data_IF_346831045235
#
_entry.id   IF_346831045235
#
_cell.length_a   1.000
_cell.length_b   1.000
_cell.length_c   1.000
_cell.angle_alpha   90.00
_cell.angle_beta   90.00
_cell.angle_gamma   90.00
#
_symmetry.space_group_name_H-M   'P 1'
#
loop_
_entity.id
_entity.type
_entity.pdbx_description
1 polymer ?
#
# COMPACT_ATOMS: atom_id res chain seq x y z
N UNK A 1 6.97 -27.35 -45.96
CA UNK A 1 5.72 -28.28 -45.67
C UNK A 1 5.17 -27.19 -44.47
N UNK A 2 4.13 -27.44 -45.47
CA UNK A 2 3.25 -26.16 -44.59
C UNK A 2 2.46 -26.68 -43.31
N UNK A 3 2.79 -26.17 -41.87
CA UNK A 3 2.02 -26.61 -40.93
C UNK A 3 0.55 -26.15 -40.83
N UNK A 4 -0.03 -27.22 -40.53
CA UNK A 4 -1.71 -27.23 -40.41
C UNK A 4 -2.44 -26.13 -39.30
N UNK A 5 -3.21 -25.31 -40.14
CA UNK A 5 -3.22 -24.13 -39.50
C UNK A 5 -3.69 -23.94 -38.58
N UNK A 6 -4.37 -25.47 -38.08
CA UNK A 6 -5.85 -25.82 -36.72
C UNK A 6 -4.84 -26.25 -35.54
N UNK A 7 -3.23 -25.76 -35.69
CA UNK A 7 -2.24 -27.15 -34.98
C UNK A 7 -2.39 -25.67 -33.75
N UNK A 8 -3.08 -26.25 -32.23
CA UNK A 8 -3.35 -25.28 -30.96
C UNK A 8 -2.16 -24.36 -30.71
N UNK A 9 -0.69 -25.03 -30.69
CA UNK A 9 0.25 -23.92 -30.86
C UNK A 9 0.13 -22.95 -31.63
N UNK A 10 -0.12 -22.92 -32.49
CA UNK A 10 0.44 -22.12 -33.69
C UNK A 10 -1.22 -21.30 -33.63
N UNK A 11 -1.94 -21.47 -32.94
CA UNK A 11 -3.07 -20.58 -32.97
C UNK A 11 -2.76 -19.92 -31.59
N UNK A 12 -2.13 -19.98 -30.31
CA UNK A 12 -1.83 -19.55 -29.53
C UNK A 12 -0.66 -18.65 -29.69
N UNK A 13 0.51 -19.11 -30.87
CA UNK A 13 1.20 -18.29 -30.86
C UNK A 13 0.95 -17.00 -31.84
N UNK A 14 -0.25 -17.25 -32.79
CA UNK A 14 -0.20 -16.31 -33.66
C UNK A 14 -1.17 -15.48 -32.93
N UNK A 15 -1.74 -15.19 -31.38
CA UNK A 15 -2.34 -14.72 -30.58
C UNK A 15 -1.45 -13.22 -30.05
N UNK A 16 0.02 -13.96 -29.76
CA UNK A 16 0.99 -13.19 -29.84
C UNK A 16 1.52 -12.18 -30.36
N UNK A 17 1.23 -10.52 -29.75
CA UNK A 17 1.52 -9.47 -30.71
C UNK A 17 3.09 -9.43 -31.72
N UNK A 18 4.18 -10.28 -30.61
CA UNK A 18 5.23 -10.45 -31.46
C UNK A 18 5.43 -11.31 -32.46
N UNK A 19 4.55 -12.59 -32.61
CA UNK A 19 4.73 -13.80 -33.23
C UNK A 19 4.95 -13.09 -34.89
N UNK A 20 4.14 -12.45 -35.23
CA UNK A 20 3.10 -11.95 -36.94
C UNK A 20 4.58 -11.58 -37.21
N UNK A 21 5.51 -11.10 -36.44
CA UNK A 21 6.80 -9.56 -37.25
C UNK A 21 7.70 -10.56 -37.55
N UNK A 22 7.87 -12.10 -36.84
CA UNK A 22 9.22 -13.14 -37.06
C UNK A 22 9.26 -13.63 -38.61
N UNK A 23 9.71 -13.48 -39.62
CA UNK A 23 9.83 -14.76 -40.66
C UNK A 23 9.37 -15.96 -40.64
N UNK A 24 8.32 -16.24 -41.77
CA UNK A 24 7.68 -17.01 -42.21
C UNK A 24 8.37 -18.51 -41.71
N UNK A 25 10.05 -18.84 -41.65
CA UNK A 25 10.57 -19.65 -41.64
C UNK A 25 10.67 -20.20 -40.03
N UNK A 26 11.17 -18.75 -39.57
CA UNK A 26 10.96 -18.49 -37.75
C UNK A 26 10.02 -19.45 -36.93
N UNK A 27 8.62 -18.35 -37.71
CA UNK A 27 8.04 -18.37 -37.02
C UNK A 27 7.48 -20.44 -37.51
N UNK A 28 7.42 -20.90 -38.27
CA UNK A 28 7.42 -22.61 -38.28
C UNK A 28 8.32 -23.08 -37.41
N UNK A 29 9.44 -22.83 -37.45
CA UNK A 29 10.33 -23.30 -36.39
C UNK A 29 10.19 -23.33 -34.87
N UNK A 30 9.61 -22.21 -34.57
CA UNK A 30 9.26 -21.74 -33.35
C UNK A 30 8.47 -22.62 -32.81
N UNK A 31 7.02 -22.90 -33.65
CA UNK A 31 5.84 -23.65 -33.57
C UNK A 31 6.20 -25.23 -33.07
N UNK A 32 7.33 -25.74 -34.06
CA UNK A 32 7.93 -27.25 -33.87
C UNK A 32 9.04 -27.05 -33.08
N UNK A 33 8.81 -26.37 -32.09
CA UNK A 33 10.42 -26.19 -31.23
C UNK A 33 9.73 -25.97 -30.09
N UNK A 34 8.04 -25.46 -29.68
CA UNK A 34 7.14 -25.15 -28.54
C UNK A 34 6.83 -26.90 -27.12
N UNK A 35 7.35 -27.00 -26.47
CA UNK A 35 7.00 -27.57 -25.70
C UNK A 35 5.21 -27.81 -25.54
N UNK A 36 4.97 -28.94 -25.05
CA UNK A 36 3.35 -29.23 -24.39
C UNK A 36 3.66 -30.33 -23.26
N UNK A 37 2.74 -29.80 -22.02
CA UNK A 37 2.94 -30.22 -20.87
C UNK A 37 1.32 -30.21 -20.16
N UNK A 38 0.33 -31.81 -20.25
CA UNK A 38 -0.79 -31.78 -19.51
C UNK A 38 -0.43 -32.21 -18.09
N UNK A 39 -1.53 -31.60 -17.43
CA UNK A 39 -1.73 -32.52 -15.97
C UNK A 39 -3.48 -32.11 -15.79
N UNK A 40 -3.61 -33.38 -14.99
CA UNK A 40 -5.00 -33.47 -14.27
C UNK A 40 -5.18 -32.11 -12.94
N UNK A 41 -6.50 -32.01 -12.91
CA UNK A 41 -6.75 -31.26 -11.57
C UNK A 41 -5.82 -31.69 -10.34
N UNK A 42 -5.13 -30.45 -9.59
CA UNK A 42 -4.42 -30.93 -8.25
C UNK A 42 -2.61 -31.22 -8.66
N UNK A 43 -2.78 -31.60 -9.96
CA UNK A 43 -1.04 -32.40 -10.44
C UNK A 43 -0.19 -31.20 -10.65
N UNK A 44 1.04 -31.43 -10.44
CA UNK A 44 2.36 -30.49 -10.66
C UNK A 44 2.90 -30.52 -11.61
N UNK A 45 2.69 -29.22 -12.46
CA UNK A 45 2.97 -28.83 -13.32
C UNK A 45 4.62 -28.37 -13.69
N UNK A 46 4.95 -27.33 -12.46
CA UNK A 46 6.14 -27.29 -12.26
C UNK A 46 6.75 -27.64 -10.60
N UNK A 47 8.16 -27.79 -10.68
CA UNK A 47 8.53 -28.46 -9.44
C UNK A 47 9.62 -27.15 -9.43
N UNK A 48 9.25 -26.46 -7.44
CA UNK A 48 10.28 -25.43 -6.73
C UNK A 48 11.79 -26.43 -6.96
N UNK A 49 12.26 -25.57 -7.20
CA UNK A 49 14.00 -25.60 -7.44
C UNK A 49 14.37 -26.81 -8.06
N UNK A 50 13.29 -27.00 -9.40
CA UNK A 50 13.98 -27.51 -10.71
C UNK A 50 14.48 -26.63 -11.94
N UNK A 51 15.28 -26.75 -12.66
CA UNK A 51 16.00 -25.79 -12.81
C UNK A 51 14.88 -25.44 -14.32
N UNK A 52 14.92 -23.85 -14.67
CA UNK A 52 14.52 -23.54 -15.89
C UNK A 52 14.79 -24.07 -17.15
N UNK A 53 14.00 -24.99 -17.86
CA UNK A 53 14.04 -25.37 -19.08
C UNK A 53 13.49 -24.42 -20.52
N UNK A 54 11.95 -24.14 -19.71
CA UNK A 54 11.19 -23.31 -20.97
C UNK A 54 10.27 -22.10 -20.26
N UNK A 55 10.25 -21.19 -20.72
CA UNK A 55 9.02 -20.20 -20.20
C UNK A 55 7.84 -20.58 -21.08
N UNK A 56 6.76 -20.70 -19.17
CA UNK A 56 5.44 -21.16 -19.68
C UNK A 56 4.52 -20.51 -19.96
N UNK A 57 3.16 -21.09 -20.63
CA UNK A 57 2.30 -20.49 -20.90
C UNK A 57 0.90 -21.60 -20.95
N UNK A 58 -0.34 -21.05 -20.21
CA UNK A 58 -1.39 -21.97 -20.58
C UNK A 58 -2.43 -21.96 -21.28
N UNK A 59 -2.28 -23.35 -22.44
CA UNK A 59 -2.50 -22.81 -22.89
C UNK A 59 -4.26 -23.24 -22.83
N UNK A 60 -4.48 -24.06 -22.30
CA UNK A 60 -5.83 -24.33 -21.79
C UNK A 60 -5.83 -25.03 -20.38
N UNK A 61 -6.90 -24.70 -19.20
CA UNK A 61 -7.42 -24.35 -18.06
C UNK A 61 -6.90 -23.78 -17.90
N UNK A 62 -6.27 -23.85 -16.19
CA UNK A 62 -5.90 -22.87 -14.93
C UNK A 62 -4.95 -23.34 -14.38
N UNK A 63 -3.63 -22.68 -14.24
CA UNK A 63 -2.66 -23.09 -13.04
C UNK A 63 -2.68 -22.01 -12.21
N UNK A 64 -2.26 -22.31 -10.61
CA UNK A 64 -1.77 -21.37 -9.93
C UNK A 64 -0.36 -21.76 -9.58
N UNK A 65 0.46 -20.42 -8.97
CA UNK A 65 1.69 -20.68 -8.63
C UNK A 65 1.90 -20.41 -7.30
N UNK A 66 2.05 -21.58 -6.12
CA UNK A 66 2.27 -21.40 -4.83
C UNK A 66 3.61 -21.67 -4.19
N UNK A 67 3.69 -21.48 -2.50
CA UNK A 67 5.28 -21.46 -2.32
C UNK A 67 4.84 -22.18 -0.78
N UNK A 68 5.35 -23.07 -0.35
CA UNK A 68 5.55 -23.55 0.71
C UNK A 68 5.94 -22.44 2.08
N UNK A 69 5.30 -22.10 2.57
CA UNK A 69 5.74 -21.77 3.50
C UNK A 69 6.75 -22.43 5.18
N UNK A 70 6.92 -21.93 5.88
CA UNK A 70 7.48 -22.84 7.25
C UNK A 70 5.88 -23.45 7.83
N UNK A 71 6.51 -24.74 8.47
CA UNK A 71 5.41 -25.93 8.57
C UNK A 71 4.60 -26.57 7.96
N UNK A 72 5.08 -26.23 6.40
CA UNK A 72 4.51 -27.25 5.61
C UNK A 72 2.82 -26.45 5.21
N UNK A 73 2.83 -25.17 5.20
CA UNK A 73 1.49 -23.92 4.58
C UNK A 73 1.64 -24.02 3.45
N UNK A 74 1.10 -23.95 2.92
CA UNK A 74 0.84 -23.89 1.01
C UNK A 74 0.12 -22.77 0.61
N UNK A 75 0.76 -21.66 0.43
CA UNK A 75 0.39 -20.30 0.15
C UNK A 75 0.19 -20.25 -1.52
N UNK A 76 -1.05 -19.93 -2.06
CA UNK A 76 -1.07 -19.72 -3.42
C UNK A 76 -0.95 -18.30 -4.13
N UNK A 77 -0.30 -17.32 -4.39
CA UNK A 77 0.32 -16.08 -4.57
C UNK A 77 -0.54 -15.44 -5.93
N UNK A 78 -0.82 -16.46 -6.88
CA UNK A 78 -1.21 -16.12 -8.28
C UNK A 78 -2.16 -17.32 -9.02
N UNK A 79 -2.77 -16.57 -9.39
CA UNK A 79 -3.54 -17.85 -10.73
C UNK A 79 -2.95 -17.51 -12.38
N UNK A 80 -3.02 -18.06 -13.06
CA UNK A 80 -2.91 -18.31 -14.24
C UNK A 80 -3.72 -18.96 -15.21
N UNK A 81 -4.78 -17.76 -15.81
CA UNK A 81 -5.62 -18.33 -17.17
C UNK A 81 -4.93 -19.25 -18.17
N UNK A 82 -6.03 -19.19 -19.11
CA UNK A 82 -5.75 -19.68 -20.03
C UNK A 82 -5.15 -18.41 -21.19
N UNK A 83 -4.44 -18.39 -22.24
CA UNK A 83 -4.01 -17.46 -23.08
C UNK A 83 -2.81 -16.68 -22.28
N UNK A 84 -2.16 -16.68 -21.17
CA UNK A 84 -1.42 -16.05 -19.96
C UNK A 84 -0.22 -16.81 -19.54
N UNK A 85 0.69 -16.15 -20.42
CA UNK A 85 2.31 -16.56 -19.97
C UNK A 85 2.80 -16.47 -18.29
N UNK A 86 3.93 -17.36 -18.21
CA UNK A 86 4.26 -16.96 -16.55
C UNK A 86 6.04 -17.49 -16.56
N UNK A 87 6.71 -17.19 -15.13
CA UNK A 87 7.74 -17.33 -15.07
C UNK A 87 8.75 -16.46 -15.80
N UNK A 88 8.53 -15.34 -16.39
CA UNK A 88 9.79 -14.63 -16.85
C UNK A 88 10.45 -13.71 -15.96
N UNK A 89 10.47 -13.95 -15.10
CA UNK A 89 11.52 -13.49 -13.98
C UNK A 89 12.33 -14.92 -13.29
N UNK A 90 12.36 -15.93 -13.62
CA UNK A 90 12.80 -17.14 -13.92
C UNK A 90 13.57 -16.95 -14.30
N UNK A 91 13.17 -17.45 -15.83
CA UNK A 91 13.98 -17.33 -17.19
C UNK A 91 15.24 -16.34 -17.07
N UNK A 92 14.43 -14.89 -17.35
CA UNK A 92 15.31 -13.65 -16.89
C UNK A 92 16.34 -13.81 -16.49
N UNK A 93 16.50 -14.33 -15.00
CA UNK A 93 17.62 -14.74 -13.98
C UNK A 93 17.89 -15.80 -14.27
N UNK A 94 17.65 -17.13 -15.27
CA UNK A 94 18.10 -18.15 -16.02
C UNK A 94 18.27 -18.98 -13.75
N UNK A 95 17.79 -18.59 -13.51
CA UNK A 95 17.72 -19.08 -11.59
C UNK A 95 16.67 -20.40 -11.39
N UNK A 96 16.99 -21.32 -10.60
CA UNK A 96 16.00 -22.33 -10.48
C UNK A 96 14.25 -21.78 -10.49
N UNK A 97 13.60 -22.89 -10.43
CA UNK A 97 11.69 -22.44 -10.13
C UNK A 97 11.71 -22.17 -8.24
N UNK A 98 11.37 -20.96 -7.70
CA UNK A 98 10.94 -20.53 -6.79
C UNK A 98 9.96 -21.22 -5.58
N UNK A 99 8.63 -21.66 -6.61
CA UNK A 99 7.60 -21.83 -6.02
C UNK A 99 7.45 -22.95 -7.13
N UNK A 100 6.43 -23.69 -6.67
CA UNK A 100 5.64 -24.59 -7.65
C UNK A 100 4.63 -24.30 -8.24
N UNK A 101 4.17 -24.91 -9.47
CA UNK A 101 2.98 -24.83 -10.23
C UNK A 101 1.95 -25.94 -10.51
N UNK A 102 0.78 -25.74 -10.09
CA UNK A 102 0.12 -26.87 -9.70
C UNK A 102 -1.46 -26.60 -10.84
N UNK A 103 -1.77 -27.47 -11.19
CA UNK A 103 -2.97 -27.63 -12.11
C UNK A 103 -4.46 -27.15 -11.25
N UNK A 104 -5.30 -26.21 -11.53
CA UNK A 104 -5.68 -25.75 -10.27
C UNK A 104 -7.88 -26.80 -11.21
N UNK A 105 -7.69 -27.04 -12.68
CA UNK A 105 -8.45 -28.16 -13.69
C UNK A 105 -7.67 -28.57 -13.91
N UNK A 106 -8.26 -29.96 -15.57
CA UNK A 106 -7.44 -30.03 -16.14
C UNK A 106 -6.83 -28.96 -17.31
N UNK A 107 -5.57 -29.02 -17.39
CA UNK A 107 -4.89 -27.75 -17.61
C UNK A 107 -3.52 -28.28 -18.59
N UNK A 108 -3.29 -28.24 -19.77
CA UNK A 108 -2.05 -27.74 -20.93
C UNK A 108 -1.58 -26.48 -21.18
N UNK A 109 -0.31 -26.67 -20.55
CA UNK A 109 0.82 -25.71 -20.60
C UNK A 109 1.33 -25.87 -22.29
N UNK A 110 1.42 -24.73 -22.71
CA UNK A 110 2.99 -24.09 -23.80
C UNK A 110 3.82 -23.97 -23.37
N UNK A 111 5.28 -24.24 -23.84
CA UNK A 111 6.53 -23.90 -23.14
C UNK A 111 7.29 -23.40 -24.20
N UNK A 112 8.27 -21.87 -24.33
CA UNK A 112 9.27 -21.64 -25.00
C UNK A 112 10.46 -22.21 -24.98
N UNK A 113 11.28 -23.04 -25.54
CA UNK A 113 12.49 -23.42 -24.97
C UNK A 113 13.48 -22.27 -24.59
N UNK A 114 14.06 -22.75 -23.41
CA UNK A 114 15.26 -21.48 -23.09
C UNK A 114 15.94 -20.74 -24.29
N UNK A 115 16.21 -21.80 -25.19
CA UNK A 115 17.15 -21.10 -26.37
C UNK A 115 16.63 -20.65 -26.91
N UNK A 116 15.09 -20.61 -27.32
CA UNK A 116 14.68 -19.67 -28.45
C UNK A 116 14.13 -18.56 -27.41
N UNK A 117 14.06 -18.22 -26.24
CA UNK A 117 13.59 -17.08 -25.66
C UNK A 117 14.86 -16.26 -25.27
N UNK A 118 15.96 -16.99 -25.13
CA UNK A 118 17.29 -15.94 -25.05
C UNK A 118 17.80 -15.35 -26.74
N UNK A 119 17.27 -16.35 -27.82
CA UNK A 119 17.80 -15.60 -29.24
C UNK A 119 16.61 -15.09 -29.52
N UNK A 120 15.08 -14.88 -29.35
CA UNK A 120 14.29 -13.72 -29.42
C UNK A 120 14.52 -12.73 -28.29
N UNK A 121 15.10 -13.06 -27.05
CA UNK A 121 15.33 -11.76 -26.07
C UNK A 121 16.75 -10.69 -26.33
N UNK A 122 17.83 -11.20 -27.14
CA UNK A 122 19.07 -11.02 -27.68
C UNK A 122 18.46 -10.42 -29.31
N UNK A 123 17.69 -10.77 -30.27
CA UNK A 123 17.65 -10.04 -31.47
C UNK A 123 16.41 -9.71 -32.03
N UNK A 124 15.17 -9.67 -31.34
CA UNK A 124 14.15 -9.49 -31.48
C UNK A 124 13.25 -8.37 -30.69
N UNK A 125 13.15 -7.33 -30.88
CA UNK A 125 12.78 -5.91 -30.31
C UNK A 125 11.16 -5.79 -30.06
N UNK A 126 10.41 -6.05 -31.03
CA UNK A 126 8.93 -6.73 -30.79
C UNK A 126 8.53 -7.25 -29.32
N UNK A 127 9.24 -8.75 -29.23
CA UNK A 127 9.43 -9.72 -27.85
C UNK A 127 10.04 -8.85 -27.10
N UNK A 128 10.83 -7.88 -26.97
CA UNK A 128 11.40 -7.18 -25.76
C UNK A 128 10.58 -6.03 -25.37
N UNK A 129 9.84 -5.47 -25.89
CA UNK A 129 8.43 -4.84 -26.08
C UNK A 129 7.33 -5.38 -25.24
N UNK A 130 7.10 -6.49 -25.63
CA UNK A 130 6.29 -7.44 -25.15
C UNK A 130 6.37 -8.19 -23.86
N UNK A 131 7.47 -8.24 -23.42
CA UNK A 131 8.51 -9.01 -22.32
C UNK A 131 7.84 -7.93 -21.03
N UNK A 132 8.46 -6.42 -21.50
CA UNK A 132 8.35 -5.37 -20.83
C UNK A 132 7.04 -4.82 -20.31
N UNK A 133 6.09 -4.88 -21.28
CA UNK A 133 4.66 -4.80 -20.85
C UNK A 133 3.86 -5.86 -20.05
N UNK A 134 4.58 -7.42 -20.31
CA UNK A 134 3.97 -8.07 -18.96
C UNK A 134 4.70 -8.12 -18.18
N UNK A 135 5.77 -7.81 -17.69
CA UNK A 135 6.33 -7.71 -16.50
C UNK A 135 5.68 -6.19 -15.53
N UNK A 136 5.55 -4.90 -16.59
CA UNK A 136 4.72 -4.15 -15.97
C UNK A 136 3.66 -4.47 -15.46
N UNK A 137 2.65 -4.90 -16.28
CA UNK A 137 1.31 -5.93 -16.01
C UNK A 137 1.75 -6.59 -14.52
N UNK A 138 2.47 -7.56 -14.47
CA UNK A 138 2.88 -7.85 -13.45
C UNK A 138 3.28 -7.41 -12.14
N UNK A 139 3.95 -6.02 -12.11
CA UNK A 139 4.17 -5.60 -11.57
C UNK A 139 2.94 -4.84 -10.81
N UNK A 140 1.83 -4.09 -11.68
CA UNK A 140 1.08 -4.07 -11.36
C UNK A 140 -0.18 -4.24 -10.60
N UNK A 141 -0.58 -5.84 -10.79
CA UNK A 141 -1.02 -6.88 -10.01
C UNK A 141 -0.24 -7.32 -8.75
N UNK A 142 1.31 -7.21 -8.80
CA UNK A 142 1.81 -7.11 -7.50
C UNK A 142 0.99 -6.10 -6.36
N UNK A 143 1.47 -4.78 -7.07
CA UNK A 143 1.15 -3.68 -6.10
C UNK A 143 -0.30 -3.35 -5.47
N UNK A 144 -1.26 -4.13 -6.49
CA UNK A 144 -2.60 -3.94 -5.99
C UNK A 144 -2.97 -5.32 -4.77
N UNK A 145 -1.73 -6.60 -5.45
CA UNK A 145 -2.18 -7.53 -4.10
C UNK A 145 -1.70 -6.94 -2.59
N UNK A 146 -0.24 -6.22 -2.67
CA UNK A 146 0.06 -5.82 -1.47
C UNK A 146 -0.79 -4.69 -1.14
N UNK A 147 -1.10 -3.47 -1.82
CA UNK A 147 -1.66 -3.07 -1.41
C UNK A 147 -3.52 -3.49 -0.49
N UNK A 148 -3.72 -4.75 -1.25
CA UNK A 148 -5.21 -5.10 -0.95
C UNK A 148 -4.81 -6.32 0.57
N UNK A 149 -3.11 -6.51 0.71
CA UNK A 149 -2.79 -6.99 1.94
C UNK A 149 -2.72 -6.26 3.13
N UNK A 150 -2.04 -5.06 2.69
CA UNK A 150 -1.98 -3.82 3.74
C UNK A 150 -3.12 -2.33 4.33
N UNK A 151 -4.17 -2.53 3.52
CA UNK A 151 -5.14 -1.78 3.60
C UNK A 151 -6.45 -2.03 4.07
N UNK A 152 -6.99 -3.27 3.26
CA UNK A 152 -8.02 -3.65 3.19
C UNK A 152 -8.38 -4.78 4.41
N UNK A 153 -9.81 -4.75 5.01
CA UNK A 153 -10.31 -4.93 6.12
C UNK A 153 -10.82 -6.70 5.64
N UNK A 154 -10.76 -7.76 6.38
CA UNK A 154 -10.89 -8.97 6.34
C UNK A 154 -12.80 -9.25 5.12
N UNK A 155 -13.46 -8.13 5.40
CA UNK A 155 -14.93 -8.32 4.71
C UNK A 155 -14.06 -7.98 3.18
N UNK A 156 -13.59 -7.12 2.83
CA UNK A 156 -13.57 -6.31 1.62
C UNK A 156 -12.04 -7.60 0.63
N UNK A 157 -11.23 -8.43 1.65
CA UNK A 157 -10.40 -9.18 1.03
C UNK A 157 -11.15 -10.56 0.78
N UNK A 158 -11.92 -11.09 2.09
CA UNK A 158 -13.20 -12.33 1.12
C UNK A 158 -13.75 -11.74 -0.30
N UNK A 159 -14.14 -10.35 0.15
CA UNK A 159 -14.95 -9.72 -1.44
C UNK A 159 -14.42 -9.93 -2.44
N UNK A 160 -12.95 -9.52 -2.49
CA UNK A 160 -12.21 -9.11 -3.59
C UNK A 160 -11.90 -10.85 -4.44
N UNK A 161 -11.50 -11.92 -3.48
CA UNK A 161 -11.18 -13.55 -3.77
C UNK A 161 -12.44 -13.38 -4.27
N UNK A 162 -13.37 -13.16 -3.84
CA UNK A 162 -14.54 -14.31 -4.41
C UNK A 162 -14.86 -13.63 -5.85
N UNK A 163 -14.88 -12.26 -5.87
CA UNK A 163 -15.17 -11.03 -7.18
C UNK A 163 -13.89 -11.81 -8.31
N UNK A 164 -12.61 -11.79 -7.80
CA UNK A 164 -11.64 -12.59 -8.87
C UNK A 164 -12.25 -13.99 -9.60
N UNK A 165 -12.66 -14.91 -8.46
CA UNK A 165 -13.51 -16.13 -9.38
C UNK A 165 -14.52 -15.54 -10.17
N UNK A 166 -15.57 -14.84 -10.20
CA UNK A 166 -16.60 -14.27 -10.67
C UNK A 166 -16.09 -13.77 -11.92
N UNK A 167 -15.40 -12.97 -11.93
CA UNK A 167 -14.19 -12.13 -12.89
C UNK A 167 -13.96 -13.61 -13.88
N UNK A 168 -13.12 -14.40 -13.37
CA UNK A 168 -13.19 -15.32 -14.30
C UNK A 168 -14.13 -16.44 -15.22
N UNK A 169 -15.31 -16.04 -14.55
CA UNK A 169 -16.18 -16.86 -15.04
C UNK A 169 -16.88 -18.02 -14.02
N UNK A 170 -16.79 -18.07 -12.83
CA UNK A 170 -16.88 -18.95 -11.91
C UNK A 170 -17.24 -18.47 -10.89
N UNK A 171 -18.91 -18.12 -11.08
CA UNK A 171 -19.82 -17.90 -9.70
C UNK A 171 -19.32 -18.92 -8.73
N UNK A 172 -19.89 -19.84 -8.96
CA UNK A 172 -19.58 -20.94 -8.07
C UNK A 172 -18.30 -21.52 -7.45
N UNK A 173 -18.17 -21.16 -6.58
CA UNK A 173 -16.55 -21.63 -5.52
C UNK A 173 -16.57 -22.90 -5.06
N UNK A 174 -15.46 -23.51 -6.16
CA UNK A 174 -16.00 -25.22 -4.99
C UNK A 174 -14.21 -24.82 -4.11
N UNK A 175 -14.33 -24.14 -3.17
CA UNK A 175 -12.73 -24.58 -2.33
C UNK A 175 -13.38 -24.32 -0.91
N UNK A 176 -12.49 -25.06 0.06
CA UNK A 176 -12.75 -25.07 0.88
C UNK A 176 -12.30 -23.31 2.02
N UNK A 177 -12.88 -23.33 2.82
CA UNK A 177 -13.28 -21.63 3.89
C UNK A 177 -11.49 -21.69 4.34
N UNK A 178 -10.82 -22.85 4.39
CA UNK A 178 -9.37 -23.19 4.93
C UNK A 178 -8.17 -22.27 3.62
N UNK A 179 -8.77 -23.04 2.16
CA UNK A 179 -8.19 -22.51 1.29
C UNK A 179 -8.48 -21.10 0.63
N UNK A 180 -9.62 -20.71 0.87
CA UNK A 180 -9.98 -19.48 0.96
C UNK A 180 -9.23 -18.49 1.80
N UNK A 181 -9.39 -18.77 2.99
CA UNK A 181 -7.94 -18.67 4.26
C UNK A 181 -6.95 -18.36 3.67
N UNK A 182 -5.99 -18.91 2.85
CA UNK A 182 -4.76 -19.10 2.44
C UNK A 182 -4.58 -17.90 1.13
N UNK A 183 -5.73 -17.85 0.24
CA UNK A 183 -5.77 -16.78 -0.65
C UNK A 183 -6.07 -15.62 -0.08
N UNK A 184 -6.89 -15.02 0.56
CA UNK A 184 -7.09 -14.01 1.57
C UNK A 184 -6.34 -13.71 2.49
N UNK A 185 -5.11 -14.51 2.82
CA UNK A 185 -3.91 -14.03 3.94
C UNK A 185 -4.93 -13.90 5.27
N UNK A 186 -6.49 -14.68 5.26
CA UNK A 186 -7.04 -14.75 7.02
C UNK A 186 -6.92 -16.55 7.60
N UNK A 187 -7.58 -16.36 8.32
CA UNK A 187 -7.44 -17.77 9.20
C UNK A 187 -8.64 -17.85 8.91
N UNK A 188 -9.28 -19.73 8.82
CA UNK A 188 -10.33 -20.42 8.52
C UNK A 188 -11.53 -19.71 9.65
N UNK A 189 -11.34 -19.48 10.89
CA UNK A 189 -12.01 -18.64 11.65
C UNK A 189 -12.35 -17.32 10.84
N UNK A 190 -11.95 -16.56 10.56
CA UNK A 190 -12.32 -15.43 10.18
C UNK A 190 -12.79 -15.38 8.42
N UNK A 191 -12.44 -16.14 8.24
CA UNK A 191 -13.18 -16.20 6.57
C UNK A 191 -14.70 -16.83 7.19
N UNK A 192 -14.97 -17.83 7.79
CA UNK A 192 -15.97 -18.27 8.26
C UNK A 192 -16.81 -17.40 8.84
N UNK A 193 -16.56 -17.03 9.06
CA UNK A 193 -17.19 -15.66 10.12
C UNK A 193 -17.73 -14.72 8.95
N UNK A 194 -16.76 -14.14 8.33
CA UNK A 194 -17.29 -13.16 6.56
C UNK A 194 -18.15 -13.52 5.81
N UNK A 195 -18.42 -14.86 5.96
CA UNK A 195 -18.94 -15.51 4.89
C UNK A 195 -20.27 -15.83 5.32
N UNK A 196 -20.61 -15.94 6.94
CA UNK A 196 -21.44 -16.31 7.43
C UNK A 196 -22.41 -14.66 7.14
N UNK A 197 -21.40 -13.50 7.74
CA UNK A 197 -21.98 -11.97 7.94
C UNK A 197 -22.53 -12.07 5.72
N UNK A 198 -21.71 -12.27 4.87
CA UNK A 198 -22.55 -11.75 3.53
C UNK A 198 -23.30 -13.29 3.10
N UNK A 199 -23.55 -14.18 3.99
CA UNK A 199 -25.11 -15.09 3.37
C UNK A 199 -26.02 -14.51 4.44
N UNK A 200 -26.15 -14.20 5.57
CA UNK A 200 -26.98 -13.56 5.98
C UNK A 200 -27.53 -11.75 5.25
N UNK A 201 -26.74 -11.60 4.10
CA UNK A 201 -27.18 -10.54 3.15
C UNK A 201 -27.75 -10.70 2.42
N UNK A 202 -27.82 -12.15 2.08
CA UNK A 202 -28.09 -12.64 0.98
C UNK A 202 -27.04 -12.49 -0.35
N UNK A 203 -25.48 -12.38 -0.07
CA UNK A 203 -24.69 -11.75 -1.26
C UNK A 203 -24.32 -13.15 -2.08
N UNK A 204 -24.03 -14.13 -0.94
CA UNK A 204 -23.60 -15.44 -0.93
C UNK A 204 -24.46 -16.55 0.01
N UNK A 205 -24.42 -17.86 -1.61
CA UNK A 205 -24.87 -19.02 -0.11
C UNK A 205 -24.03 -19.82 0.01
N UNK A 206 -24.05 -20.29 1.17
CA UNK A 206 -22.69 -21.79 1.51
C UNK A 206 -23.34 -23.09 1.09
N UNK A 207 -22.93 -24.42 0.95
CA UNK A 207 -22.94 -25.54 0.96
C UNK A 207 -21.89 -25.91 1.12
N UNK A 208 -21.32 -27.61 1.59
CA UNK A 208 -20.53 -28.20 1.73
C UNK A 208 -19.43 -27.56 0.92
N UNK A 209 -18.00 -26.93 1.84
CA UNK A 209 -17.15 -26.61 0.47
C UNK A 209 -17.38 -25.73 -0.52
N UNK A 210 -18.03 -25.11 -0.79
CA UNK A 210 -18.64 -23.90 -1.93
C UNK A 210 -19.51 -23.01 -1.36
N UNK A 211 -18.91 -21.90 -2.00
CA UNK A 211 -19.70 -21.07 -2.12
C UNK A 211 -20.04 -20.67 -3.21
N UNK A 212 -21.46 -19.47 -3.69
CA UNK A 212 -22.21 -19.34 -4.58
C UNK A 212 -22.35 -18.00 -4.67
N UNK A 213 -21.88 -16.94 -5.45
CA UNK A 213 -22.20 -15.65 -5.50
C UNK A 213 -23.18 -15.32 -5.90
N UNK A 214 -24.48 -14.76 -5.10
CA UNK A 214 -25.92 -14.12 -5.54
C UNK A 214 -25.98 -13.43 -5.82
N UNK A 215 -25.01 -12.35 -5.66
CA UNK A 215 -25.05 -10.54 -5.66
C UNK A 215 -23.40 -9.87 -6.08
N UNK A 216 -22.99 -10.16 -6.44
CA UNK A 216 -21.37 -9.46 -6.97
C UNK A 216 -21.64 -8.06 -7.11
N UNK A 217 -22.99 -7.57 -7.65
CA UNK A 217 -22.61 -6.18 -7.44
C UNK A 217 -22.65 -5.34 -5.67
N UNK A 218 -23.27 -6.08 -5.20
CA UNK A 218 -22.95 -5.82 -3.59
C UNK A 218 -21.56 -6.08 -2.90
N UNK A 219 -21.42 -7.49 -3.48
CA UNK A 219 -19.65 -7.69 -3.06
C UNK A 219 -18.87 -6.49 -3.73
N UNK A 220 -18.99 -6.13 -5.15
CA UNK A 220 -18.71 -4.61 -5.51
C UNK A 220 -18.43 -3.38 -4.75
N UNK A 221 -19.51 -3.24 -4.22
CA UNK A 221 -19.65 -2.16 -3.17
C UNK A 221 -19.39 -1.96 -1.92
N UNK A 222 -19.03 -3.19 -1.39
CA UNK A 222 -17.71 -3.52 0.04
C UNK A 222 -16.70 -2.99 -0.84
N UNK A 223 -16.29 -3.46 -1.68
CA UNK A 223 -14.72 -2.60 -2.33
C UNK A 223 -15.11 -1.21 -2.22
N UNK A 224 -13.79 -0.60 -1.75
CA UNK A 224 -14.00 0.59 -2.09
C UNK A 224 -13.80 1.27 -3.07
N UNK A 225 -14.47 1.90 -4.13
CA UNK A 225 -14.50 2.50 -5.29
C UNK A 225 -12.95 2.75 -6.05
N UNK A 226 -12.51 2.24 -5.78
CA UNK A 226 -10.61 1.94 -6.23
C UNK A 226 -11.05 0.83 -6.82
N UNK A 227 -11.71 0.93 -7.98
CA UNK A 227 -11.44 -0.90 -8.70
C UNK A 227 -11.77 -0.02 -10.26
N UNK A 228 -13.16 0.81 -10.30
CA UNK A 228 -13.75 0.70 -11.58
C UNK A 228 -13.19 1.99 -12.47
N UNK A 229 -13.58 2.75 -11.29
CA UNK A 229 -12.57 4.63 -11.58
C UNK A 229 -11.16 4.24 -11.29
N UNK A 230 -10.42 3.40 -11.12
CA UNK A 230 -8.98 3.09 -11.12
C UNK A 230 -8.50 2.48 -12.41
N UNK A 231 -9.42 1.54 -12.95
CA UNK A 231 -9.42 0.74 -14.46
C UNK A 231 -9.99 1.23 -15.57
N UNK A 232 -10.78 2.29 -15.46
CA UNK A 232 -11.55 3.56 -16.31
C UNK A 232 -10.49 4.44 -16.03
N UNK A 233 -9.29 4.94 -15.17
CA UNK A 233 -8.55 5.71 -15.41
C UNK A 233 -7.59 5.80 -15.39
N UNK A 234 -7.28 4.03 -15.95
CA UNK A 234 -5.98 3.65 -16.49
C UNK A 234 -6.29 3.71 -17.70
N UNK A 235 -5.62 4.39 -18.83
CA UNK A 235 -5.85 4.98 -20.06
C UNK A 235 -6.28 3.50 -20.82
N UNK A 236 -7.18 3.24 -21.35
CA UNK A 236 -7.29 2.02 -22.78
C UNK A 236 -7.31 3.04 -23.50
N UNK A 237 -6.25 3.41 -24.22
CA UNK A 237 -5.97 3.80 -25.34
C UNK A 237 -4.70 3.21 -26.34
N UNK A 238 -4.62 2.46 -27.38
CA UNK A 238 -3.85 2.00 -28.32
C UNK A 238 -2.97 3.57 -28.95
N UNK A 239 -1.66 3.98 -28.91
CA UNK A 239 -0.71 4.43 -29.27
C UNK A 239 -0.77 6.00 -28.37
N UNK A 240 0.56 6.30 -28.26
CA UNK A 240 0.79 7.63 -27.55
C UNK A 240 1.16 7.78 -25.95
N UNK A 241 2.91 7.16 -25.07
CA UNK A 241 2.94 7.66 -24.45
C UNK A 241 4.04 8.31 -23.88
N UNK A 242 4.24 9.70 -23.91
CA UNK A 242 5.18 10.59 -23.35
C UNK A 242 4.44 10.93 -22.28
N UNK A 243 4.88 11.02 -20.69
CA UNK A 243 4.14 11.56 -19.70
C UNK A 243 4.11 13.26 -19.92
N UNK A 244 2.97 13.33 -19.24
CA UNK A 244 3.59 15.21 -19.07
C UNK A 244 4.04 14.85 -17.34
N UNK A 245 5.23 14.61 -17.51
CA UNK A 245 6.20 14.53 -16.23
C UNK A 245 6.97 15.91 -16.67
N UNK A 246 6.43 16.90 -16.15
CA UNK A 246 7.07 18.20 -14.95
C UNK A 246 6.42 18.63 -14.03
N UNK A 247 5.40 17.92 -13.93
CA UNK A 247 4.52 18.50 -12.15
C UNK A 247 4.64 17.92 -10.88
N UNK A 248 5.44 16.61 -11.17
CA UNK A 248 6.00 15.89 -9.99
C UNK A 248 6.74 16.14 -8.83
N UNK A 249 7.65 17.18 -9.74
CA UNK A 249 8.68 18.14 -8.87
C UNK A 249 7.85 19.30 -8.43
N UNK A 250 7.71 19.64 -8.96
CA UNK A 250 6.45 21.03 -8.62
C UNK A 250 6.04 21.28 -7.69
N UNK A 251 4.88 20.05 -7.36
CA UNK A 251 4.38 19.90 -5.99
C UNK A 251 5.00 19.58 -5.24
N UNK A 252 5.88 18.76 -5.08
CA UNK A 252 6.86 19.30 -3.61
C UNK A 252 7.44 20.66 -3.45
N UNK A 253 8.16 21.48 -4.58
CA UNK A 253 7.73 22.94 -4.80
C UNK A 253 6.64 23.42 -3.76
N UNK A 254 5.81 23.38 -4.62
CA UNK A 254 4.35 23.83 -3.96
C UNK A 254 4.31 23.94 -2.73
N UNK A 255 4.46 22.68 -1.77
CA UNK A 255 4.59 22.67 -0.55
C UNK A 255 5.36 23.16 0.42
N UNK A 256 6.51 23.06 0.18
CA UNK A 256 7.37 24.14 0.61
C UNK A 256 6.69 25.89 0.27
N UNK A 257 6.75 25.97 -0.51
CA UNK A 257 6.53 27.73 -0.91
C UNK A 257 6.36 28.19 0.32
N UNK A 258 5.76 27.97 1.05
CA UNK A 258 5.11 29.03 2.25
C UNK A 258 5.83 29.61 3.51
N UNK A 259 6.73 27.84 3.66
CA UNK A 259 7.99 28.19 4.36
C UNK A 259 8.87 28.63 4.25
N UNK A 260 9.22 28.24 3.35
CA UNK A 260 10.49 29.22 2.56
C UNK A 260 10.09 30.50 2.23
N UNK A 261 9.15 31.10 2.48
CA UNK A 261 8.00 32.48 1.66
C UNK A 261 8.41 32.89 3.51
N UNK A 262 8.33 32.49 4.56
CA UNK A 262 7.90 32.26 6.05
C UNK A 262 9.76 33.09 6.39
N UNK A 263 10.23 32.15 6.40
CA UNK A 263 11.82 32.21 6.89
C UNK A 263 12.53 33.02 6.35
N UNK A 264 12.48 33.59 4.37
CA UNK A 264 12.97 34.73 3.84
C UNK A 264 12.36 35.89 4.42
N UNK A 265 11.16 36.11 4.85
CA UNK A 265 10.26 37.47 5.26
C UNK A 265 11.42 37.41 6.81
N UNK A 266 10.93 36.91 7.89
CA UNK A 266 11.53 36.78 9.09
C UNK A 266 12.90 37.11 8.89
N UNK A 267 13.82 36.74 8.00
CA UNK A 267 15.26 37.12 7.84
C UNK A 267 15.26 38.69 7.93
N UNK A 268 14.30 39.20 7.33
CA UNK A 268 14.37 40.57 6.70
C UNK A 268 13.72 41.96 7.83
N UNK A 269 12.62 41.17 8.44
CA UNK A 269 11.37 42.06 8.89
C UNK A 269 10.57 41.03 9.91
N UNK A 270 11.06 40.23 10.71
CA UNK A 270 10.90 39.83 11.47
C UNK A 270 9.60 38.70 11.36
N UNK A 271 9.35 38.64 13.04
CA UNK A 271 8.06 37.37 12.88
C UNK A 271 6.58 38.12 12.71
N UNK A 272 6.26 39.55 12.74
CA UNK A 272 5.27 39.89 12.36
C UNK A 272 4.97 39.80 10.76
N UNK A 273 6.00 40.40 9.77
CA UNK A 273 6.13 40.12 8.19
C UNK A 273 5.98 38.93 8.33
N UNK A 274 6.54 38.08 8.36
CA UNK A 274 6.96 36.34 8.27
C UNK A 274 5.39 36.16 8.32
N UNK A 275 4.52 35.98 9.56
CA UNK A 275 3.18 35.58 9.79
C UNK A 275 2.00 36.19 8.16
N UNK A 276 2.34 37.23 8.32
CA UNK A 276 1.47 37.94 6.99
C UNK A 276 2.40 37.08 6.17
N UNK A 277 3.44 37.23 5.41
CA UNK A 277 4.13 36.21 4.20
C UNK A 277 3.29 34.73 4.20
N UNK A 278 3.36 34.22 5.31
CA UNK A 278 3.27 32.96 5.39
C UNK A 278 1.64 32.68 4.99
N UNK A 279 0.78 33.86 5.76
CA UNK A 279 -1.27 33.69 5.29
C UNK A 279 -0.98 33.95 4.21
N UNK A 280 -0.69 34.89 3.67
CA UNK A 280 -0.76 34.87 2.18
C UNK A 280 -0.45 33.74 1.09
N UNK A 281 1.00 33.13 0.89
CA UNK A 281 1.21 32.20 0.96
C UNK A 281 0.82 30.81 0.61
N UNK A 282 -0.01 30.44 2.00
CA UNK A 282 -0.30 29.26 2.06
C UNK A 282 -2.28 29.58 1.80
N UNK A 283 -2.30 30.95 1.32
CA UNK A 283 -3.69 31.13 0.78
C UNK A 283 -3.53 31.07 -0.73
N UNK A 284 -2.52 31.24 -1.45
CA UNK A 284 -2.13 31.35 -2.78
C UNK A 284 -2.17 29.55 -2.98
N UNK A 285 -1.29 29.47 -2.39
CA UNK A 285 -1.17 27.80 -2.33
C UNK A 285 -2.33 27.16 -2.61
N UNK A 286 -2.94 27.48 -1.74
CA UNK A 286 -4.72 26.52 -1.42
C UNK A 286 -5.52 26.66 -3.23
N UNK A 287 -5.30 28.32 -3.37
CA UNK A 287 -6.00 28.49 -4.25
C UNK A 287 -5.25 27.49 -5.83
N UNK A 288 -4.34 27.57 -5.78
CA UNK A 288 -3.62 26.80 -6.80
C UNK A 288 -3.72 25.40 -7.15
N UNK A 289 -3.32 24.40 -5.72
CA UNK A 289 -4.63 23.40 -5.24
C UNK A 289 -5.56 23.27 -5.49
N UNK A 290 -6.61 24.53 -5.26
CA UNK A 290 -7.80 24.20 -5.78
C UNK A 290 -8.13 24.15 -6.98
N UNK A 291 -7.46 24.90 -7.77
CA UNK A 291 -7.40 25.30 -9.42
C UNK A 291 -6.94 23.95 -10.36
N UNK A 292 -5.96 23.40 -9.77
CA UNK A 292 -5.33 22.08 -10.08
C UNK A 292 -6.33 21.01 -10.50
N UNK A 293 -6.85 20.72 -8.81
CA UNK A 293 -7.11 19.58 -8.16
C UNK A 293 -9.06 19.38 -8.28
N UNK A 294 -8.88 20.80 -8.15
CA UNK A 294 -10.55 20.64 -7.91
C UNK A 294 -11.26 20.57 -7.03
N UNK A 295 -10.28 19.97 -5.75
CA UNK A 295 -10.98 19.66 -4.27
C UNK A 295 -9.89 19.89 -3.61
N UNK A 296 -9.86 20.40 -2.19
CA UNK A 296 -8.91 20.58 -1.28
C UNK A 296 -9.42 19.52 -0.24
N UNK A 297 -8.56 18.65 0.29
CA UNK A 297 -7.84 17.61 1.19
C UNK A 297 -8.42 18.39 2.56
N UNK A 298 -9.35 17.22 3.22
CA UNK A 298 -9.50 18.22 5.14
C UNK A 298 -8.25 18.19 5.60
N UNK A 299 -6.99 17.59 5.28
CA UNK A 299 -5.88 18.69 6.04
C UNK A 299 -5.38 20.00 5.51
N UNK A 300 -5.59 20.25 4.46
CA UNK A 300 -5.40 21.71 3.64
C UNK A 300 -6.16 22.42 4.63
N UNK A 301 -7.59 21.93 4.75
CA UNK A 301 -8.94 22.90 5.08
C UNK A 301 -8.29 23.22 6.47
N UNK A 302 -7.44 22.06 7.35
CA UNK A 302 -7.58 21.93 8.87
C UNK A 302 -6.24 22.67 8.86
N UNK A 303 -5.09 22.94 7.85
CA UNK A 303 -3.56 23.83 8.06
C UNK A 303 -3.99 25.36 7.88
N UNK A 304 -4.74 25.24 6.30
CA UNK A 304 -5.39 26.93 6.10
C UNK A 304 -5.90 27.23 7.49
N UNK A 305 -7.02 26.78 8.22
CA UNK A 305 -7.99 27.66 9.47
C UNK A 305 -6.75 27.50 10.53
N UNK A 306 -6.29 26.78 10.51
CA UNK A 306 -5.39 26.96 11.79
C UNK A 306 -4.35 27.83 11.90
N UNK A 307 -3.58 28.19 10.27
CA UNK A 307 -2.64 29.11 10.13
C UNK A 307 -2.92 30.55 10.35
N UNK A 308 -4.55 31.15 9.71
CA UNK A 308 -5.56 32.01 9.84
C UNK A 308 -5.75 32.34 11.12
N UNK A 309 -6.54 31.69 11.86
CA UNK A 309 -6.29 31.54 12.97
C UNK A 309 -5.38 32.16 14.06
N UNK A 310 -4.56 31.36 13.95
CA UNK A 310 -3.01 31.46 15.14
C UNK A 310 -2.30 32.77 14.48
N UNK A 311 -2.23 33.15 12.71
CA UNK A 311 -1.77 34.37 12.13
C UNK A 311 -2.49 35.14 12.52
N UNK A 312 -3.41 35.43 12.25
CA UNK A 312 -4.36 36.41 12.54
C UNK A 312 -4.57 37.03 13.65
N UNK A 313 -4.18 35.93 15.18
CA UNK A 313 -3.97 36.53 16.25
C UNK A 313 -2.86 36.98 16.35
N UNK A 314 -1.50 36.21 15.93
CA UNK A 314 -0.43 37.00 16.40
C UNK A 314 -0.20 38.44 15.75
N UNK A 315 -0.95 38.71 14.46
CA UNK A 315 -0.68 39.81 13.94
C UNK A 315 -1.87 40.96 14.74
N UNK A 316 -2.95 40.64 15.35
CA UNK A 316 -3.72 41.42 15.79
C UNK A 316 -3.01 41.77 17.38
N UNK A 317 -2.30 40.83 18.01
CA UNK A 317 -1.95 41.26 19.37
C UNK A 317 -0.35 41.87 19.30
N UNK A 318 0.34 42.05 18.36
CA UNK A 318 1.23 42.85 18.33
C UNK A 318 2.42 42.95 19.25
N UNK A 319 1.96 41.81 20.07
CA UNK A 319 2.58 41.38 22.11
C UNK A 319 3.53 40.75 22.02
N UNK A 320 4.81 40.71 22.20
CA UNK A 320 6.14 39.44 22.14
C UNK A 320 5.47 38.90 23.54
N UNK A 321 4.89 39.26 24.53
CA UNK A 321 4.16 38.26 25.15
C UNK A 321 3.63 37.18 24.68
N UNK A 322 2.53 37.57 24.22
CA UNK A 322 1.95 36.14 23.70
C UNK A 322 2.94 35.16 23.11
N UNK A 323 4.00 35.70 22.51
CA UNK A 323 4.72 34.73 21.64
C UNK A 323 5.28 33.70 23.21
N UNK A 324 5.55 34.52 23.79
CA UNK A 324 6.49 33.98 25.20
C UNK A 324 5.54 32.93 25.86
N UNK A 325 4.29 33.33 25.69
CA UNK A 325 3.53 32.33 26.74
C UNK A 325 2.76 31.20 25.92
N UNK A 326 2.92 31.28 24.40
CA UNK A 326 2.15 30.45 23.58
C UNK A 326 2.70 28.85 24.04
N UNK A 327 4.02 28.49 24.27
CA UNK A 327 4.51 27.17 25.03
C UNK A 327 3.91 26.91 26.42
N UNK A 328 3.84 27.88 27.12
CA UNK A 328 3.19 27.79 28.11
C UNK A 328 1.84 27.04 28.61
N UNK A 329 1.06 27.62 27.36
CA UNK A 329 -0.29 27.67 27.08
C UNK A 329 -0.31 26.14 26.84
N UNK A 330 -0.06 25.71 25.48
CA UNK A 330 0.19 24.50 24.98
C UNK A 330 0.56 23.33 25.52
N UNK A 331 1.89 23.34 26.69
CA UNK A 331 1.88 22.51 27.17
C UNK A 331 0.83 22.09 28.66
N UNK A 332 -0.03 23.35 29.17
CA UNK A 332 -1.11 23.26 29.65
C UNK A 332 -2.29 23.08 29.80
N UNK A 333 -2.58 22.92 28.39
CA UNK A 333 -3.74 22.50 27.51
C UNK A 333 -3.58 21.05 27.14
N UNK A 334 -2.44 20.38 26.92
CA UNK A 334 -1.58 19.05 27.18
C UNK A 334 -2.23 18.34 27.76
N UNK A 335 -1.38 19.00 29.01
CA UNK A 335 -1.46 18.31 30.26
C UNK A 335 -3.08 18.25 30.92
N UNK A 336 -3.54 19.31 30.14
CA UNK A 336 -5.12 19.27 30.96
C UNK A 336 -6.45 18.32 30.34
N UNK A 337 -5.83 17.91 29.15
CA UNK A 337 -6.11 17.41 28.13
C UNK A 337 -6.13 15.64 27.99
N UNK A 338 -4.83 15.39 29.06
CA UNK A 338 -4.18 14.30 29.24
C UNK A 338 -4.95 13.43 30.40
N UNK A 339 -4.86 15.26 31.68
CA UNK A 339 -5.70 14.13 32.77
C UNK A 339 -7.05 14.41 32.74
N UNK A 340 -7.78 14.88 32.00
CA UNK A 340 -8.96 14.46 31.35
C UNK A 340 -9.60 13.21 30.98
N UNK A 341 -8.59 12.96 30.14
CA UNK A 341 -9.02 12.06 29.51
C UNK A 341 -8.70 10.51 30.21
N UNK A 342 -7.88 10.48 31.41
CA UNK A 342 -7.22 9.43 31.90
C UNK A 342 -7.78 9.51 33.31
N UNK A 343 -8.26 10.61 33.65
CA UNK A 343 -8.72 10.45 35.24
C UNK A 343 -10.66 10.89 35.05
N UNK A 344 -10.78 11.49 33.80
CA UNK A 344 -12.56 11.65 33.86
C UNK A 344 -12.63 10.94 32.85
N UNK A 345 -12.36 10.19 31.83
CA UNK A 345 -12.82 9.21 30.84
C UNK A 345 -12.13 7.68 30.72
N UNK A 346 -11.70 7.83 32.30
CA UNK A 346 -10.62 6.53 32.07
C UNK A 346 -10.38 6.04 30.99
N UNK A 347 -9.64 6.95 29.68
CA UNK A 347 -9.26 6.17 28.52
C UNK A 347 -7.63 6.88 28.16
N UNK A 348 -6.36 5.88 28.22
CA UNK A 348 -5.54 5.96 27.71
C UNK A 348 -5.40 6.31 26.42
N UNK A 349 -5.14 7.84 26.75
CA UNK A 349 -4.93 8.12 24.91
C UNK A 349 -3.39 8.03 24.35
N UNK A 350 -2.29 7.51 25.08
CA UNK A 350 -1.11 7.14 24.62
C UNK A 350 -0.96 5.55 23.68
N UNK A 351 -2.31 4.89 25.13
CA UNK A 351 -2.45 3.24 24.35
C UNK A 351 -3.02 3.46 23.89
N UNK A 352 -3.96 4.08 23.37
CA UNK A 352 -5.03 4.46 21.97
C UNK A 352 -4.48 4.70 20.37
N UNK A 353 -3.13 4.95 21.12
CA UNK A 353 -2.17 6.15 19.64
C UNK A 353 -1.55 5.10 19.93
N UNK A 354 -0.62 4.33 20.48
CA UNK A 354 0.73 3.64 20.38
C UNK A 354 0.13 1.97 20.85
N UNK A 355 -0.76 1.76 21.22
CA UNK A 355 -0.66 0.55 21.80
C UNK A 355 -1.13 -0.80 20.69
N UNK A 356 -1.03 -0.14 19.04
CA UNK A 356 -1.04 -1.24 18.07
C UNK A 356 0.71 -1.51 18.15
N UNK A 357 1.24 -0.92 18.30
CA UNK A 357 3.13 -0.35 18.21
C UNK A 357 3.97 -1.26 19.52
N UNK A 358 3.78 -0.79 20.40
CA UNK A 358 4.11 -1.69 21.72
C UNK A 358 3.28 -2.44 22.81
N UNK A 359 3.60 -3.52 22.56
CA UNK A 359 3.11 -4.40 23.43
C UNK A 359 3.18 -4.35 24.92
N UNK A 360 2.57 -3.23 25.80
CA UNK A 360 2.77 -2.76 26.95
C UNK A 360 1.41 -3.39 27.96
N UNK A 361 1.91 -3.67 29.13
CA UNK A 361 0.55 -4.14 29.98
C UNK A 361 0.05 -2.68 30.49
N UNK A 362 -1.38 -2.58 30.36
CA UNK A 362 -2.18 -1.51 31.29
C UNK A 362 -1.49 -0.94 32.14
N UNK A 363 -0.96 -1.31 33.05
CA UNK A 363 -0.57 -0.39 33.78
C UNK A 363 0.59 0.45 34.22
N UNK A 364 1.85 0.16 32.90
CA UNK A 364 2.94 0.74 32.51
C UNK A 364 2.11 1.65 31.57
N UNK A 365 0.98 1.90 30.76
CA UNK A 365 0.46 2.61 29.55
C UNK A 365 -0.07 3.89 30.88
N UNK A 366 -0.61 3.26 32.04
CA UNK A 366 -1.36 4.27 32.85
C UNK A 366 0.12 5.26 33.48
N UNK A 367 0.94 4.71 33.98
CA UNK A 367 2.21 5.45 34.43
C UNK A 367 3.15 5.98 33.60
N UNK A 368 2.89 5.66 32.14
CA UNK A 368 3.57 6.58 31.39
C UNK A 368 2.65 7.79 31.15
N UNK A 369 1.43 7.79 30.91
CA UNK A 369 0.32 8.96 30.28
C UNK A 369 0.59 9.59 32.16
N UNK A 370 0.25 9.28 33.31
CA UNK A 370 0.69 10.67 34.34
C UNK A 370 2.13 11.10 34.10
N UNK A 371 3.53 10.43 34.09
CA UNK A 371 4.63 11.12 33.62
C UNK A 371 4.52 12.08 32.61
N UNK A 372 3.68 11.44 31.21
CA UNK A 372 3.50 12.51 30.56
C UNK A 372 2.67 14.04 31.07
N UNK A 373 1.51 13.89 31.58
CA UNK A 373 0.92 14.92 32.39
C UNK A 373 2.02 15.91 33.15
N UNK A 374 2.52 14.67 34.68
CA UNK A 374 3.69 15.50 35.17
C UNK A 374 4.34 16.45 34.28
N UNK A 375 4.83 16.02 33.39
CA UNK A 375 5.92 16.20 32.32
C UNK A 375 5.17 17.97 32.02
N UNK A 376 4.41 17.71 31.33
CA UNK A 376 3.53 18.77 30.64
C UNK A 376 3.42 20.11 31.49
N UNK A 377 3.13 19.78 32.71
CA UNK A 377 2.88 20.20 34.02
C UNK A 377 3.77 20.86 33.85
N UNK A 378 4.94 19.96 34.64
CA UNK A 378 5.99 20.80 34.53
C UNK A 378 6.83 21.76 33.49
N UNK A 379 6.59 21.83 32.12
CA UNK A 379 7.15 22.57 31.25
C UNK A 379 6.06 24.02 31.12
N UNK A 380 4.42 23.59 31.21
CA UNK A 380 3.88 24.81 31.54
C UNK A 380 4.34 25.66 32.27
N UNK A 381 4.91 25.61 33.50
CA UNK A 381 5.08 26.14 34.70
C UNK A 381 6.32 26.62 34.24
N UNK A 382 7.05 26.44 34.06
CA UNK A 382 8.57 26.21 33.59
C UNK A 382 8.88 27.46 32.59
N UNK A 383 8.12 27.35 31.15
CA UNK A 383 7.85 28.33 30.18
C UNK A 383 6.94 29.76 30.62
N UNK A 384 6.11 29.77 31.61
CA UNK A 384 5.34 30.62 32.06
C UNK A 384 6.08 31.10 33.01
N UNK A 385 6.96 31.06 33.75
CA UNK A 385 7.89 31.55 35.17
C UNK A 385 9.14 32.16 33.98
N UNK A 386 9.49 31.85 32.72
CA UNK A 386 10.09 32.29 31.94
C UNK A 386 9.54 33.33 30.92
N UNK A 387 8.27 33.19 30.67
CA UNK A 387 7.36 33.73 29.71
C UNK A 387 7.62 35.28 30.80
N UNK A 388 7.18 35.36 31.55
CA UNK A 388 6.59 36.05 32.96
C UNK A 388 7.47 36.99 33.56
N UNK A 389 8.60 36.70 33.58
CA UNK A 389 10.15 37.35 34.42
C UNK A 389 11.67 37.47 33.66
N UNK A 390 11.13 36.64 32.87
CA UNK A 390 12.69 37.43 31.98
C UNK A 390 12.88 37.91 30.94
N UNK A 391 13.65 39.05 30.47
CA UNK A 391 14.14 39.33 29.30
C UNK A 391 13.93 38.70 27.61
N UNK A 392 13.41 39.32 26.79
CA UNK A 392 13.37 38.48 25.53
C UNK A 392 14.87 37.77 24.98
N UNK A 393 16.16 38.45 25.02
CA UNK A 393 17.47 37.73 25.07
C UNK A 393 17.03 36.50 25.53
N UNK A 394 16.99 36.51 27.08
CA UNK A 394 16.71 35.22 28.22
C UNK A 394 16.06 34.51 27.75
N UNK A 395 14.60 34.60 27.30
CA UNK A 395 13.85 33.58 26.87
C UNK A 395 14.42 32.96 25.14
N UNK A 396 14.90 33.44 24.49
CA UNK A 396 15.51 33.05 23.40
C UNK A 396 16.72 32.14 23.71
N UNK A 397 17.69 32.24 24.33
CA UNK A 397 18.72 31.30 25.57
C UNK A 397 17.87 30.00 26.26
N UNK A 398 17.01 30.37 26.62
CA UNK A 398 16.17 29.42 26.90
C UNK A 398 15.48 28.52 26.07
N UNK A 399 15.25 29.00 25.13
CA UNK A 399 14.42 28.03 23.57
C UNK A 399 16.20 27.59 23.06
N UNK A 400 16.98 27.91 23.22
CA UNK A 400 17.95 26.93 22.61
C UNK A 400 18.62 25.83 23.62
N UNK A 401 18.77 26.34 24.71
CA UNK A 401 19.48 25.34 25.88
C UNK A 401 18.62 24.33 26.12
N UNK A 402 16.81 25.03 26.24
CA UNK A 402 15.87 24.41 26.96
C UNK A 402 15.22 23.01 26.27
N UNK A 403 16.12 22.93 24.76
CA UNK A 403 16.23 21.22 24.43
C UNK A 403 16.78 20.04 25.24
N UNK A 404 17.49 20.34 26.20
CA UNK A 404 17.76 19.10 27.42
C UNK A 404 16.43 18.57 27.93
N UNK A 405 15.42 19.33 28.72
CA UNK A 405 14.47 18.56 29.18
C UNK A 405 13.61 18.02 28.11
N UNK A 406 13.07 18.19 27.19
CA UNK A 406 12.21 17.16 25.72
C UNK A 406 13.81 15.87 25.87
N UNK A 407 14.84 16.58 25.72
CA UNK A 407 15.39 15.21 25.22
C UNK A 407 15.85 13.94 26.79
N UNK A 408 16.14 14.55 27.82
CA UNK A 408 16.08 13.86 28.65
C UNK A 408 14.78 13.02 29.20
N UNK A 409 13.87 13.65 29.03
CA UNK A 409 12.17 12.89 29.66
C UNK A 409 12.23 12.29 28.20
N UNK A 410 12.44 12.17 27.17
CA UNK A 410 12.13 11.01 25.70
C UNK A 410 13.35 9.67 26.37
N UNK A 411 14.49 10.10 26.30
CA UNK A 411 15.26 9.27 26.82
C UNK A 411 14.96 8.02 28.24
N UNK A 412 14.30 8.96 28.67
CA UNK A 412 13.71 8.35 30.57
C UNK A 412 12.49 7.65 30.21
N UNK A 413 12.09 7.61 29.23
CA UNK A 413 10.86 7.32 28.90
C UNK A 413 11.03 5.82 28.22
N UNK A 414 12.21 6.04 27.36
CA UNK A 414 12.23 4.89 26.07
C UNK A 414 13.14 3.66 26.83
N UNK A 415 14.27 4.51 27.98
CA UNK A 415 15.04 3.40 29.29
C UNK A 415 13.27 2.31 29.98
N UNK A 416 12.77 3.11 30.51
CA UNK A 416 11.71 2.85 31.11
C UNK A 416 10.43 2.07 30.55
N UNK A 417 10.43 2.05 29.17
CA UNK A 417 9.52 1.16 28.23
C UNK A 417 10.32 -0.24 27.63
N UNK A 418 11.38 0.00 27.41
CA UNK A 418 12.52 -1.00 27.05
C UNK A 418 12.42 -1.80 28.24
N UNK A 419 12.37 -1.37 29.10
CA UNK A 419 12.34 -2.53 30.52
C UNK A 419 10.85 -3.54 30.23
N UNK A 420 9.70 -3.07 29.78
CA UNK A 420 8.72 -3.71 30.50
C UNK A 420 8.37 -4.29 28.80
N UNK A 421 8.76 -4.17 27.64
CA UNK A 421 9.40 -5.12 26.41
C UNK A 421 9.49 -6.51 26.61
N UNK A 422 8.61 -7.55 26.94
CA UNK A 422 9.16 -8.70 26.54
C UNK A 422 9.57 -8.91 25.54
N UNK A 423 10.82 -9.73 25.71
CA UNK A 423 11.50 -10.27 24.63
C UNK A 423 10.47 -11.64 24.42
N UNK A 424 10.21 -12.04 22.87
CA UNK A 424 9.54 -13.16 22.39
C UNK A 424 10.20 -13.63 22.04
N UNK A 425 11.22 -14.49 23.28
CA UNK A 425 11.36 -15.78 23.47
C UNK A 425 11.07 -16.52 24.52
N UNK A 426 10.25 -16.90 24.18
CA UNK A 426 10.23 -18.14 24.99
C UNK A 426 8.41 -19.17 24.61
#
# INVERSE_FOLDING_TARGET
MTLDPRHPVRIFLSQQPWFHDLEATTQHELVHAMLLQRAARGELLVRRGTEVVAWWAVLAGMAKLQTEGPHGRVSAFLGVPAGEWFGEGTVLKGSPWRYDVVAVRDTTLVGMPLAWFRRLHATHLPFNHFLIERLNERLGQAMTTIEAGRLRTPQERVAQILLMFCSAGVPRITLSQEDLGHLAGLSRQTINRVLKQFEARGWVTLDFNRVEVCCSASLHALLPQFGRAALDRWPQHPHGWWPRRIIAPMRWLLDFAPLVAFFVAYRWDGIYTATAVLMAATTVQMAIIYALDRRLQALHKITLALIWVFGALTLALHDERFIKWKPAVLYGALALTLAAALWGWRRNVLQLLLGSQLPLPSTVWHRLTVAWIAYCVFMAVLNGVVAAWWSTDAWVDFKLWGYIFPLAFIVGQGLYVARHLKDDTA
#
